data_IF_046444255734
#
_entry.id   IF_046444255734
#
_cell.length_a   1.000
_cell.length_b   1.000
_cell.length_c   1.000
_cell.angle_alpha   90.00
_cell.angle_beta   90.00
_cell.angle_gamma   90.00
#
_symmetry.space_group_name_H-M   'P 1'
#
loop_
_entity.id
_entity.type
_entity.pdbx_description
1 polymer ?
#
# COMPACT_ATOMS: atom_id res chain seq x y z
N UNK A 1 35.10 -63.49 -24.87
CA UNK A 1 35.30 -62.70 -23.75
C UNK A 1 33.78 -62.62 -22.98
N UNK A 2 33.94 -62.83 -21.68
CA UNK A 2 32.71 -62.05 -20.63
C UNK A 2 31.15 -62.40 -20.91
N UNK A 3 30.84 -63.31 -20.17
CA UNK A 3 29.16 -63.82 -19.58
C UNK A 3 28.17 -63.13 -18.96
N UNK A 4 26.92 -63.91 -19.40
CA UNK A 4 25.83 -63.21 -18.51
C UNK A 4 25.90 -63.08 -16.85
N UNK A 5 24.68 -62.81 -16.38
CA UNK A 5 24.00 -62.97 -14.94
C UNK A 5 23.51 -61.54 -14.74
N UNK A 6 22.45 -61.93 -14.36
CA UNK A 6 21.20 -61.25 -13.01
C UNK A 6 21.70 -60.71 -12.10
N UNK A 7 20.70 -59.51 -11.57
CA UNK A 7 20.43 -59.20 -10.37
C UNK A 7 19.99 -57.79 -10.62
N UNK A 8 18.89 -57.29 -10.03
CA UNK A 8 17.87 -57.99 -8.82
C UNK A 8 17.06 -56.57 -8.44
N UNK A 9 15.78 -57.45 -7.94
CA UNK A 9 14.89 -56.92 -6.54
C UNK A 9 13.98 -55.71 -7.35
N UNK A 10 12.71 -55.65 -7.58
CA UNK A 10 12.00 -56.34 -6.48
C UNK A 10 10.89 -55.14 -5.12
N UNK A 11 10.37 -54.34 -5.60
CA UNK A 11 8.73 -54.07 -4.41
C UNK A 11 8.26 -53.24 -5.22
N UNK A 12 6.62 -53.46 -5.68
CA UNK A 12 5.76 -53.42 -4.44
C UNK A 12 5.15 -52.05 -4.43
N UNK A 13 4.61 -51.98 -5.71
CA UNK A 13 3.21 -50.21 -5.65
C UNK A 13 2.16 -51.21 -4.71
N UNK A 14 2.31 -50.23 -3.55
CA UNK A 14 1.25 -50.94 -2.22
C UNK A 14 0.16 -49.52 -2.27
N UNK A 15 -0.42 -49.69 -2.72
CA UNK A 15 -1.87 -49.02 -2.19
C UNK A 15 -1.55 -47.47 -1.31
N UNK A 16 -2.62 -46.88 -1.36
CA UNK A 16 -2.51 -45.57 -0.40
C UNK A 16 -3.71 -45.46 -1.63
N UNK A 17 -5.40 -45.86 -1.13
CA UNK A 17 -6.61 -45.22 -0.70
C UNK A 17 -6.41 -44.31 0.26
N UNK A 18 -6.66 -43.17 0.04
CA UNK A 18 -6.44 -41.38 0.77
C UNK A 18 -7.61 -41.14 0.32
N UNK A 19 -9.02 -41.31 1.31
CA UNK A 19 -10.07 -41.01 0.99
C UNK A 19 -10.52 -39.33 0.29
N UNK A 20 -11.50 -39.29 -0.45
CA UNK A 20 -11.87 -38.35 -1.12
C UNK A 20 -12.79 -37.36 -0.20
N UNK A 21 -12.74 -36.77 1.18
CA UNK A 21 -12.99 -36.24 1.66
C UNK A 21 -13.97 -34.76 0.64
N UNK A 22 -14.91 -35.42 0.18
CA UNK A 22 -15.91 -34.20 -0.24
C UNK A 22 -16.38 -33.45 0.77
N UNK A 23 -15.49 -32.20 1.17
CA UNK A 23 -16.33 -31.16 1.79
C UNK A 23 -17.29 -30.53 0.96
N UNK A 24 -18.55 -31.06 1.18
CA UNK A 24 -20.28 -30.40 0.78
C UNK A 24 -19.72 -28.76 1.95
N UNK A 25 -19.45 -28.23 0.94
CA UNK A 25 -19.07 -26.69 1.43
C UNK A 25 -20.73 -25.91 1.47
N UNK A 26 -21.49 -26.50 2.75
CA UNK A 26 -22.73 -25.33 2.83
C UNK A 26 -22.98 -23.97 2.57
N UNK A 27 -23.29 -23.60 1.32
CA UNK A 27 -23.32 -22.11 0.65
C UNK A 27 -24.34 -21.83 2.00
N UNK A 28 -23.71 -20.70 2.78
CA UNK A 28 -24.46 -20.20 3.67
C UNK A 28 -24.57 -18.81 2.82
N UNK A 29 -26.42 -18.83 2.70
CA UNK A 29 -26.63 -17.71 2.01
C UNK A 29 -26.95 -16.41 3.62
N UNK A 30 -25.59 -15.32 3.49
CA UNK A 30 -25.50 -14.84 4.33
C UNK A 30 -27.02 -13.64 3.85
N UNK A 31 -27.13 -13.16 5.26
CA UNK A 31 -28.71 -12.40 4.92
C UNK A 31 -27.63 -11.14 4.37
N UNK A 32 -28.20 -10.62 2.82
CA UNK A 32 -28.10 -9.74 2.91
C UNK A 32 -28.61 -8.15 3.14
N UNK A 33 -27.87 -8.10 4.31
CA UNK A 33 -27.76 -6.66 4.90
C UNK A 33 -27.55 -5.89 4.07
N UNK A 34 -28.09 -4.49 4.09
CA UNK A 34 -27.93 -3.31 3.64
C UNK A 34 -26.55 -3.14 3.76
N UNK A 35 -25.83 -2.25 3.21
CA UNK A 35 -24.52 -1.84 3.81
C UNK A 35 -24.75 -0.71 4.73
N UNK A 36 -24.00 -1.19 5.87
CA UNK A 36 -24.01 -0.17 6.83
C UNK A 36 -23.69 1.13 6.96
N UNK A 37 -24.16 1.87 6.64
CA UNK A 37 -23.31 3.35 6.48
C UNK A 37 -22.33 3.71 7.48
N UNK A 38 -21.44 3.95 6.61
CA UNK A 38 -19.69 3.66 7.15
C UNK A 38 -19.79 5.14 8.26
N UNK A 39 -19.86 5.08 9.85
CA UNK A 39 -19.37 5.52 10.63
C UNK A 39 -18.17 6.36 10.54
N UNK A 40 -18.61 7.94 10.59
CA UNK A 40 -17.55 8.69 10.33
C UNK A 40 -16.20 8.00 11.49
N UNK A 41 -15.01 8.15 10.87
CA UNK A 41 -14.25 7.26 11.91
C UNK A 41 -13.59 8.68 12.73
N UNK A 42 -12.41 8.47 13.44
CA UNK A 42 -11.52 9.14 13.79
C UNK A 42 -10.23 9.00 13.05
N UNK A 43 -9.91 10.46 12.45
CA UNK A 43 -8.50 10.17 11.63
C UNK A 43 -7.16 10.31 12.15
N UNK A 44 -6.65 9.21 11.40
CA UNK A 44 -5.19 9.16 11.75
C UNK A 44 -4.59 10.84 11.71
N UNK A 45 -3.83 11.46 12.46
CA UNK A 45 -2.36 12.51 12.95
C UNK A 45 -1.85 12.54 11.65
N UNK A 46 -1.12 11.52 11.02
CA UNK A 46 -0.39 11.48 9.58
C UNK A 46 -1.14 11.76 8.86
N UNK A 47 -2.69 11.43 8.55
CA UNK A 47 -3.13 12.07 7.27
C UNK A 47 -3.95 13.64 7.43
N UNK A 48 -3.56 13.37 8.75
CA UNK A 48 -4.37 15.12 8.80
C UNK A 48 -3.13 16.36 8.84
N UNK A 49 -1.90 15.99 8.83
CA UNK A 49 -0.46 16.22 8.92
C UNK A 49 -0.64 16.43 7.11
N UNK A 50 -1.08 15.23 6.58
CA UNK A 50 -0.50 15.34 5.24
C UNK A 50 -1.80 16.13 4.59
N UNK A 51 -2.98 16.53 5.11
CA UNK A 51 -3.74 17.31 4.43
C UNK A 51 -3.56 18.72 4.53
N UNK A 52 -2.87 18.75 5.75
CA UNK A 52 -2.70 20.81 6.10
C UNK A 52 -1.33 20.76 5.01
N UNK A 53 -0.26 20.02 4.85
CA UNK A 53 0.17 20.14 4.08
C UNK A 53 0.19 20.59 2.30
N UNK A 54 -1.04 19.80 2.13
CA UNK A 54 -1.48 20.46 0.94
C UNK A 54 -2.44 20.63 0.56
N UNK A 55 -2.82 21.62 1.76
CA UNK A 55 -3.94 22.81 1.57
C UNK A 55 -5.06 22.25 1.08
N UNK A 56 -5.44 20.56 1.71
CA UNK A 56 -7.11 19.83 1.52
C UNK A 56 -7.64 19.65 3.16
N UNK A 57 -7.18 20.59 3.76
CA UNK A 57 -7.79 20.77 4.96
C UNK A 57 -9.38 20.44 4.81
N UNK A 58 -10.25 21.02 4.15
CA UNK A 58 -11.44 21.02 3.96
C UNK A 58 -12.20 19.31 3.78
N UNK A 59 -11.21 18.51 3.22
CA UNK A 59 -11.98 16.87 2.65
C UNK A 59 -11.42 16.52 4.19
N UNK A 60 -11.20 16.44 5.30
CA UNK A 60 -11.06 15.80 6.84
C UNK A 60 -12.45 15.44 6.90
N UNK A 61 -13.55 15.94 6.61
CA UNK A 61 -15.01 15.37 6.87
C UNK A 61 -15.08 14.18 5.57
N UNK A 62 -14.36 14.26 4.50
CA UNK A 62 -14.59 13.27 3.54
C UNK A 62 -13.90 12.13 3.66
N UNK A 63 -12.43 12.48 4.33
CA UNK A 63 -11.70 11.01 4.87
C UNK A 63 -11.86 10.38 6.09
N UNK A 64 -13.03 11.68 7.00
CA UNK A 64 -13.58 10.70 8.06
C UNK A 64 -14.38 9.21 7.56
N UNK A 65 -15.11 9.23 6.27
CA UNK A 65 -15.62 8.46 5.74
C UNK A 65 -14.77 7.40 5.35
N UNK A 66 -14.00 7.16 4.92
CA UNK A 66 -12.76 6.73 4.47
C UNK A 66 -11.77 5.30 5.84
N UNK A 67 -11.83 4.29 5.62
CA UNK A 67 -11.48 3.18 6.48
C UNK A 67 -9.96 3.47 6.44
N UNK A 68 -8.84 3.71 7.27
CA UNK A 68 -8.04 4.00 7.90
C UNK A 68 -7.23 3.37 7.01
N UNK A 69 -7.12 1.73 7.34
CA UNK A 69 -6.36 0.84 6.23
C UNK A 69 -6.65 1.17 4.57
N UNK A 70 -7.39 2.08 4.04
CA UNK A 70 -7.68 2.51 2.88
C UNK A 70 -7.10 3.93 2.90
N UNK A 71 -7.03 4.65 3.39
CA UNK A 71 -6.61 6.29 3.56
C UNK A 71 -5.52 6.41 3.04
N UNK A 72 -4.29 5.65 3.01
CA UNK A 72 -3.26 6.05 1.98
C UNK A 72 -3.74 5.86 0.66
N UNK A 73 -4.28 4.67 0.00
CA UNK A 73 -4.78 4.74 -1.68
C UNK A 73 -5.54 5.46 -1.68
N UNK A 74 -6.53 6.10 -0.77
CA UNK A 74 -7.71 6.79 -1.41
C UNK A 74 -6.94 8.59 -1.09
N UNK A 75 -6.11 8.85 -0.61
CA UNK A 75 -5.15 10.08 -0.57
C UNK A 75 -4.16 9.99 -1.86
N UNK A 76 -3.43 8.89 -2.12
CA UNK A 76 -2.47 8.68 -3.11
C UNK A 76 -3.45 8.98 -4.53
N UNK A 77 -5.11 8.25 -4.76
CA UNK A 77 -5.98 8.64 -5.73
C UNK A 77 -6.14 10.01 -5.67
N UNK A 78 -5.87 11.03 -4.37
CA UNK A 78 -6.46 12.51 -4.51
C UNK A 78 -4.80 13.32 -4.91
N UNK A 79 -3.80 12.78 -4.63
CA UNK A 79 -2.75 13.63 -5.23
C UNK A 79 -2.58 13.35 -6.73
N UNK A 80 -3.02 12.45 -6.98
CA UNK A 80 -2.94 12.09 -8.70
C UNK A 80 -4.32 12.74 -9.83
N UNK A 81 -5.12 13.19 -9.00
CA UNK A 81 -6.15 14.24 -9.57
C UNK A 81 -5.29 15.32 -9.54
N UNK A 82 -4.93 16.06 -8.24
CA UNK A 82 -4.31 17.48 -8.05
C UNK A 82 -2.78 17.49 -8.08
N UNK A 83 -2.45 18.02 -9.04
CA UNK A 83 -0.92 17.83 -9.38
C UNK A 83 -0.38 19.14 -8.29
N UNK A 84 -0.78 20.24 -7.86
CA UNK A 84 -0.30 20.99 -7.04
C UNK A 84 -0.08 20.60 -5.62
N UNK A 85 -1.33 19.61 -5.16
CA UNK A 85 -1.38 18.37 -4.34
C UNK A 85 0.34 18.00 -4.01
N UNK A 86 0.28 17.00 -5.01
CA UNK A 86 0.77 15.98 -4.99
C UNK A 86 2.47 17.00 -4.83
N UNK A 87 2.74 17.78 -5.84
CA UNK A 87 3.93 19.14 -6.10
C UNK A 87 4.17 19.22 -4.24
N UNK A 88 3.05 19.45 -3.77
CA UNK A 88 3.58 20.46 -2.33
C UNK A 88 3.69 18.90 -1.11
N UNK A 89 2.82 18.20 -1.45
CA UNK A 89 3.64 16.55 -0.76
C UNK A 89 4.84 16.03 -0.90
N UNK A 90 5.39 15.88 -1.92
CA UNK A 90 6.44 15.61 -2.54
C UNK A 90 7.83 16.64 -2.24
N UNK A 91 7.40 18.02 -1.82
CA UNK A 91 8.58 18.85 -1.67
C UNK A 91 8.35 18.55 -0.01
N UNK A 92 7.48 18.31 0.76
CA UNK A 92 7.52 18.08 2.24
C UNK A 92 8.47 16.83 2.64
N UNK A 93 7.94 15.71 2.14
CA UNK A 93 8.74 14.82 2.05
C UNK A 93 10.56 14.62 1.72
N UNK A 94 10.70 15.69 0.53
CA UNK A 94 12.36 15.93 0.35
C UNK A 94 12.57 16.70 1.49
N UNK A 95 12.13 17.90 1.85
CA UNK A 95 12.33 18.70 3.54
C UNK A 95 12.77 17.55 4.49
N UNK A 96 11.53 16.59 4.55
CA UNK A 96 11.69 16.04 5.89
C UNK A 96 12.73 14.91 6.02
N UNK A 97 12.72 14.19 4.47
CA UNK A 97 14.27 13.23 4.34
C UNK A 97 15.33 13.75 4.41
N UNK A 98 15.82 15.38 4.04
CA UNK A 98 16.78 16.13 4.32
C UNK A 98 17.08 16.76 5.52
N UNK A 99 16.01 16.75 6.70
CA UNK A 99 16.25 17.63 7.87
C UNK A 99 16.19 16.41 8.75
N UNK A 100 15.63 15.44 8.28
CA UNK A 100 15.32 14.12 9.52
C UNK A 100 15.79 12.76 9.14
N UNK A 101 16.35 12.73 8.29
CA UNK A 101 16.90 11.58 7.93
C UNK A 101 15.43 10.06 7.06
N UNK A 102 14.59 10.87 7.07
CA UNK A 102 13.47 10.08 7.38
C UNK A 102 12.33 10.61 6.52
N UNK A 103 11.17 9.79 6.28
CA UNK A 103 9.91 10.71 6.17
C UNK A 103 8.99 9.88 6.94
N UNK A 104 7.48 10.32 6.98
CA UNK A 104 6.63 9.92 8.12
C UNK A 104 6.35 8.25 7.39
N UNK A 105 6.15 7.26 8.20
CA UNK A 105 5.78 6.13 7.65
C UNK A 105 4.63 5.70 6.89
N UNK A 106 3.33 6.75 7.43
CA UNK A 106 1.87 6.92 6.38
C UNK A 106 2.11 7.51 5.08
N UNK A 107 3.29 8.56 4.88
CA UNK A 107 3.76 9.35 3.86
C UNK A 107 4.20 8.31 2.94
N UNK A 108 5.06 7.02 3.72
CA UNK A 108 6.11 6.14 2.66
C UNK A 108 4.44 5.28 2.19
N UNK A 109 3.46 4.67 2.59
CA UNK A 109 2.70 3.93 2.46
C UNK A 109 2.03 4.73 1.09
N UNK A 110 1.53 5.72 0.94
CA UNK A 110 1.07 6.40 0.23
C UNK A 110 2.00 6.70 -1.43
N UNK A 111 3.09 6.51 -0.93
CA UNK A 111 3.94 6.58 -2.07
C UNK A 111 4.13 5.44 -2.74
N UNK A 112 4.49 4.03 -2.06
CA UNK A 112 4.14 2.88 -2.13
C UNK A 112 2.84 2.78 -3.08
N UNK A 113 1.66 3.07 -2.84
CA UNK A 113 0.50 3.50 -3.71
C UNK A 113 0.86 3.85 -4.76
N UNK A 114 1.35 5.39 -4.69
CA UNK A 114 1.51 6.21 -6.09
C UNK A 114 2.80 5.34 -6.99
N UNK A 115 3.80 4.66 -6.48
CA UNK A 115 4.64 3.96 -7.25
C UNK A 115 3.79 2.91 -7.94
N UNK A 116 2.46 2.02 -7.48
CA UNK A 116 1.92 1.10 -8.12
C UNK A 116 1.12 1.41 -9.44
N UNK A 117 0.74 2.77 -8.80
CA UNK A 117 -0.65 3.53 -9.80
C UNK A 117 0.47 4.01 -11.11
N UNK A 118 1.69 3.91 -10.66
CA UNK A 118 3.19 4.62 -11.79
C UNK A 118 3.71 3.54 -12.37
N UNK A 119 3.66 2.06 -12.39
CA UNK A 119 4.34 0.85 -12.58
C UNK A 119 3.82 0.75 -14.19
N UNK A 120 4.92 -0.16 -14.91
CA UNK A 120 4.83 -0.05 -16.21
C UNK A 120 3.38 -0.85 -15.85
N UNK A 121 2.53 -1.13 -16.88
CA UNK A 121 1.45 -2.19 -17.10
C UNK A 121 0.32 -1.47 -16.35
N UNK A 122 0.82 -0.70 -15.60
CA UNK A 122 -0.06 -0.54 -14.30
C UNK A 122 -1.41 0.81 -15.10
N UNK A 123 -2.86 0.32 -14.85
CA UNK A 123 -4.09 1.50 -15.44
C UNK A 123 -3.98 2.44 -14.71
N UNK A 124 -3.95 3.44 -14.83
CA UNK A 124 -3.74 4.75 -13.76
C UNK A 124 -5.73 5.00 -13.23
N UNK A 125 -5.79 5.61 -12.35
CA UNK A 125 -7.15 5.54 -11.90
C UNK A 125 -8.09 6.46 -13.07
N UNK A 126 -9.02 6.73 -13.35
CA UNK A 126 -9.59 6.83 -14.69
C UNK A 126 -9.58 8.59 -14.16
N UNK A 127 -8.96 9.32 -15.59
CA UNK A 127 -8.72 10.64 -15.81
C UNK A 127 -7.67 11.15 -15.06
N UNK A 128 -6.71 10.28 -14.69
CA UNK A 128 -5.33 10.64 -14.11
C UNK A 128 -4.21 10.62 -15.54
N UNK A 129 -3.18 11.34 -15.81
CA UNK A 129 -2.61 11.14 -16.37
C UNK A 129 -1.42 10.65 -15.70
N UNK A 130 -0.39 9.92 -16.59
CA UNK A 130 0.75 9.26 -15.84
C UNK A 130 1.73 10.05 -15.54
N UNK A 131 2.29 9.53 -14.47
CA UNK A 131 3.44 10.46 -13.33
C UNK A 131 4.58 10.70 -14.44
N UNK A 132 5.06 11.89 -14.57
CA UNK A 132 6.80 12.14 -15.41
C UNK A 132 7.51 11.32 -14.78
N UNK A 133 8.79 10.81 -15.75
CA UNK A 133 9.98 10.32 -15.25
C UNK A 133 10.52 10.66 -14.18
N UNK A 134 10.76 11.89 -13.86
CA UNK A 134 11.31 12.86 -12.52
C UNK A 134 10.50 12.39 -11.51
N UNK A 135 8.97 12.20 -11.25
CA UNK A 135 8.37 12.37 -10.17
C UNK A 135 8.14 10.70 -9.71
N UNK A 136 8.23 9.81 -10.87
CA UNK A 136 8.46 8.66 -10.38
C UNK A 136 9.50 7.71 -10.06
N UNK A 137 10.82 8.78 -10.50
CA UNK A 137 12.15 8.47 -9.63
C UNK A 137 12.12 9.15 -8.02
N UNK A 138 11.73 10.24 -8.18
CA UNK A 138 10.95 10.69 -6.58
C UNK A 138 10.15 10.06 -5.99
N UNK A 139 9.10 9.12 -6.49
CA UNK A 139 8.47 8.25 -5.55
C UNK A 139 9.30 7.37 -5.13
N UNK A 140 9.79 6.61 -6.02
CA UNK A 140 11.06 5.38 -5.66
C UNK A 140 12.09 5.63 -4.34
N UNK A 141 12.62 6.91 -4.18
CA UNK A 141 13.51 7.62 -3.46
C UNK A 141 12.40 7.12 -2.35
N UNK A 142 10.93 8.00 -2.19
CA UNK A 142 10.96 8.06 -1.04
C UNK A 142 10.27 7.22 -0.54
N UNK A 143 9.57 5.45 -1.33
CA UNK A 143 9.37 4.54 -1.11
C UNK A 143 10.52 3.97 -0.42
N UNK A 144 11.74 3.96 -0.33
CA UNK A 144 13.26 3.50 -0.09
C UNK A 144 13.46 4.14 1.31
N UNK A 145 13.27 5.64 1.70
CA UNK A 145 13.39 6.13 2.40
C UNK A 145 13.24 5.44 4.21
N UNK A 146 13.83 5.47 5.00
CA UNK A 146 13.67 5.37 6.18
C UNK A 146 12.26 5.65 6.81
N UNK A 147 11.61 4.87 7.54
CA UNK A 147 10.09 5.54 8.07
C UNK A 147 10.24 5.39 9.44
N UNK A 148 9.99 7.08 9.99
CA UNK A 148 9.70 7.12 10.81
C UNK A 148 8.62 7.83 11.18
N UNK A 149 7.87 7.25 12.50
CA UNK A 149 6.83 7.66 12.90
C UNK A 149 6.46 9.34 12.89
N UNK A 150 5.36 9.37 13.20
CA UNK A 150 4.81 11.03 13.39
C UNK A 150 6.02 11.90 14.69
N UNK A 151 5.38 11.34 15.34
CA UNK A 151 6.13 11.55 17.20
C UNK A 151 7.58 12.13 16.98
N UNK A 152 8.59 10.94 15.96
CA UNK A 152 10.21 11.36 15.96
C UNK A 152 9.74 12.23 15.18
N UNK A 153 9.47 12.57 14.10
CA UNK A 153 9.95 13.55 13.31
C UNK A 153 9.65 14.30 13.22
N UNK A 154 8.31 15.04 14.63
CA UNK A 154 8.10 16.23 15.00
C UNK A 154 9.19 16.81 16.01
N UNK A 155 9.97 15.93 16.79
CA UNK A 155 10.89 15.70 17.44
C UNK A 155 12.26 15.94 16.34
N UNK A 156 12.76 15.53 15.37
CA UNK A 156 13.66 15.62 14.38
C UNK A 156 13.41 17.12 14.01
N UNK A 157 12.35 17.62 13.31
CA UNK A 157 11.89 18.84 12.93
C UNK A 157 12.08 20.11 13.95
N UNK A 158 12.02 19.88 15.27
CA UNK A 158 12.03 20.81 16.01
C UNK A 158 13.64 20.74 16.60
N UNK A 159 14.29 20.34 16.17
CA UNK A 159 15.93 20.11 16.33
C UNK A 159 16.67 21.12 14.92
N UNK A 160 16.08 21.13 13.86
CA UNK A 160 16.87 21.91 12.92
C UNK A 160 16.11 23.32 12.54
N UNK A 161 15.46 23.66 13.46
CA UNK A 161 15.16 24.75 13.53
C UNK A 161 16.60 25.91 14.44
#
# INVERSE_FOLDING_TARGET
MARPRLRAVLAACLLSAGGAAVRAQGVAILPNEPPALAQPQFLSLSLMDALVVVGGEGLAGVFSFVPEAQAPTAFAIYLLHYPKALKRFLKRAAKDLKNAGGINEWDRNVFATLQQFAGEGSTPPVGVKPLSESVRMQVAEFVLARPLSLQELMVLRGKSR
#
